data_IF_213499479786
#
_entry.id   IF_213499479786
#
_cell.length_a   1.000
_cell.length_b   1.000
_cell.length_c   1.000
_cell.angle_alpha   90.00
_cell.angle_beta   90.00
_cell.angle_gamma   90.00
#
_symmetry.space_group_name_H-M   'P 1'
#
loop_
_entity.id
_entity.type
_entity.pdbx_description
1 polymer ?
#
# COMPACT_ATOMS: atom_id res chain seq x y z
N UNK A 1 72.37 2.77 6.71
CA UNK A 1 71.87 2.64 5.61
C UNK A 1 70.55 3.04 5.37
N UNK A 2 70.05 4.70 4.30
CA UNK A 2 69.23 4.59 4.21
C UNK A 2 68.35 4.20 3.08
N UNK A 3 67.09 3.69 2.60
CA UNK A 3 66.16 3.72 1.81
C UNK A 3 64.79 3.54 2.68
N UNK A 4 63.63 4.77 2.33
CA UNK A 4 63.45 5.67 1.41
C UNK A 4 62.61 5.29 0.17
N UNK A 5 61.36 5.72 0.00
CA UNK A 5 59.92 5.61 -0.86
C UNK A 5 58.73 4.78 -0.45
N UNK A 6 57.86 5.25 0.42
CA UNK A 6 56.94 5.95 -0.24
C UNK A 6 55.43 4.75 -0.65
N UNK A 7 54.27 4.95 -0.35
CA UNK A 7 52.80 4.41 -0.46
C UNK A 7 52.45 4.54 -1.86
N UNK A 8 51.23 3.83 -1.77
CA UNK A 8 50.19 3.74 -2.78
C UNK A 8 50.05 2.17 -3.15
N UNK A 9 48.43 1.78 -2.68
CA UNK A 9 47.49 1.97 -3.53
C UNK A 9 46.27 1.44 -2.59
N UNK A 10 45.20 2.18 -2.33
CA UNK A 10 43.82 1.57 -2.33
C UNK A 10 43.07 0.26 -2.80
N UNK A 11 42.75 -0.73 -2.68
CA UNK A 11 41.49 -1.53 -3.15
C UNK A 11 41.05 -2.25 -2.02
N UNK A 12 39.52 -1.48 -1.89
CA UNK A 12 39.16 -1.99 -0.92
C UNK A 12 38.20 -3.53 -1.54
N UNK A 13 38.49 -4.74 -0.75
CA UNK A 13 38.25 -6.10 -1.24
C UNK A 13 36.32 -5.78 -0.76
N UNK A 14 35.42 -5.22 -1.76
CA UNK A 14 34.63 -5.13 -2.12
C UNK A 14 34.71 -6.64 -3.34
N UNK A 15 34.33 -7.80 -2.24
CA UNK A 15 33.53 -8.58 -3.16
C UNK A 15 32.00 -8.40 -3.45
N UNK A 16 31.94 -8.18 -4.35
CA UNK A 16 29.88 -8.54 -5.03
C UNK A 16 29.97 -9.89 -4.57
N UNK A 17 28.73 -9.36 -3.72
CA UNK A 17 27.83 -10.72 -3.60
C UNK A 17 27.13 -10.62 -4.94
N UNK A 18 27.79 -11.60 -5.75
CA UNK A 18 26.91 -11.66 -6.89
C UNK A 18 25.46 -11.94 -7.14
N UNK A 19 24.55 -10.59 -7.33
CA UNK A 19 23.06 -10.73 -7.46
C UNK A 19 22.95 -11.75 -8.76
N UNK A 20 22.53 -12.99 -8.76
CA UNK A 20 21.98 -13.42 -9.51
C UNK A 20 20.91 -13.11 -9.79
N UNK A 21 21.46 -12.01 -11.38
CA UNK A 21 20.73 -11.24 -12.11
C UNK A 21 19.66 -12.30 -13.05
N UNK A 22 18.75 -12.88 -12.39
CA UNK A 22 18.13 -13.38 -13.63
C UNK A 22 17.51 -12.59 -14.92
N UNK A 23 17.72 -13.28 -16.24
CA UNK A 23 17.94 -12.26 -17.19
C UNK A 23 16.36 -12.35 -17.10
N UNK A 24 15.43 -10.95 -17.42
CA UNK A 24 14.37 -11.19 -17.69
C UNK A 24 13.95 -12.23 -18.82
N UNK A 25 12.70 -12.85 -18.90
CA UNK A 25 12.51 -13.57 -19.94
C UNK A 25 11.55 -13.20 -20.94
N UNK A 26 12.34 -12.19 -21.54
CA UNK A 26 12.58 -11.17 -22.80
C UNK A 26 13.22 -11.93 -24.00
N UNK A 27 13.89 -12.52 -23.61
CA UNK A 27 15.18 -12.84 -24.97
C UNK A 27 15.07 -14.37 -25.29
N UNK A 28 14.61 -15.41 -24.41
CA UNK A 28 14.03 -16.86 -24.54
C UNK A 28 13.14 -17.54 -24.31
N UNK A 29 12.04 -17.67 -25.54
CA UNK A 29 10.94 -18.61 -25.20
C UNK A 29 10.60 -18.71 -26.65
N UNK A 30 11.47 -19.39 -27.73
CA UNK A 30 11.53 -20.09 -28.49
C UNK A 30 12.06 -21.79 -28.31
N UNK A 31 11.78 -21.79 -27.32
CA UNK A 31 11.86 -23.54 -27.28
C UNK A 31 10.28 -24.20 -27.89
N UNK A 32 11.07 -25.00 -28.90
CA UNK A 32 10.27 -25.82 -29.90
C UNK A 32 10.11 -26.73 -28.97
N UNK A 33 10.55 -27.47 -28.22
CA UNK A 33 10.16 -28.61 -27.41
C UNK A 33 9.16 -28.69 -25.71
N UNK A 34 9.43 -27.20 -25.28
CA UNK A 34 8.27 -27.15 -24.30
C UNK A 34 6.78 -28.35 -24.15
N UNK A 35 6.89 -28.98 -23.19
CA UNK A 35 5.87 -29.83 -22.80
C UNK A 35 5.30 -29.96 -21.58
N UNK A 36 3.94 -30.41 -21.04
CA UNK A 36 3.74 -30.31 -19.89
C UNK A 36 5.01 -31.73 -19.34
N UNK A 37 5.03 -32.63 -19.70
CA UNK A 37 6.42 -33.23 -19.27
C UNK A 37 7.54 -32.75 -19.26
N UNK A 38 7.95 -31.88 -19.88
CA UNK A 38 9.62 -30.97 -19.97
C UNK A 38 9.40 -29.62 -20.23
N UNK A 39 8.75 -29.07 -19.01
CA UNK A 39 8.76 -27.43 -18.77
C UNK A 39 9.86 -26.84 -18.85
N UNK A 40 10.14 -25.27 -19.62
CA UNK A 40 11.05 -25.06 -20.23
C UNK A 40 12.10 -24.53 -18.78
N UNK A 41 10.92 -23.78 -17.78
CA UNK A 41 11.36 -23.35 -16.36
C UNK A 41 10.67 -24.12 -15.41
N UNK A 42 11.35 -24.38 -14.05
CA UNK A 42 10.34 -24.40 -12.84
C UNK A 42 9.44 -23.46 -12.58
N UNK A 43 8.50 -24.23 -12.28
CA UNK A 43 7.52 -23.17 -11.09
C UNK A 43 8.05 -21.60 -10.50
N UNK A 44 9.16 -21.78 -9.59
CA UNK A 44 9.54 -20.63 -8.93
C UNK A 44 9.88 -19.93 -10.07
N UNK A 45 10.61 -20.04 -11.19
CA UNK A 45 11.08 -19.11 -11.91
C UNK A 45 9.51 -18.28 -12.42
N UNK A 46 8.69 -18.85 -12.77
CA UNK A 46 7.52 -18.19 -13.36
C UNK A 46 6.96 -17.34 -12.07
N UNK A 47 6.90 -17.65 -10.66
CA UNK A 47 6.24 -17.12 -9.92
C UNK A 47 7.29 -15.98 -9.16
N UNK A 48 8.53 -15.70 -9.31
CA UNK A 48 9.74 -14.85 -8.98
C UNK A 48 9.51 -14.41 -9.93
N UNK A 49 9.23 -14.04 -10.94
CA UNK A 49 9.31 -13.38 -12.23
C UNK A 49 8.45 -12.44 -11.93
N UNK A 50 7.02 -13.22 -12.46
CA UNK A 50 5.53 -12.66 -12.14
C UNK A 50 5.46 -11.88 -10.22
N UNK A 51 6.18 -11.76 -9.96
CA UNK A 51 6.44 -10.75 -8.39
C UNK A 51 7.08 -9.74 -9.04
N UNK A 52 7.88 -9.86 -9.40
CA UNK A 52 8.66 -8.66 -10.05
C UNK A 52 8.01 -7.87 -10.93
N UNK A 53 7.39 -8.26 -12.01
CA UNK A 53 6.57 -7.74 -12.87
C UNK A 53 5.84 -7.14 -12.15
N UNK A 54 4.87 -7.57 -11.24
CA UNK A 54 3.90 -7.02 -10.22
C UNK A 54 4.17 -5.54 -9.40
N UNK A 55 5.69 -6.01 -9.11
CA UNK A 55 6.28 -4.77 -8.44
C UNK A 55 7.18 -3.54 -8.85
N UNK A 56 6.81 -3.69 -10.41
CA UNK A 56 7.51 -3.22 -11.66
C UNK A 56 5.69 -2.43 -12.10
N UNK A 57 4.75 -2.79 -11.35
CA UNK A 57 3.63 -2.12 -11.78
C UNK A 57 3.05 -3.07 -13.30
N UNK A 58 4.12 -3.94 -13.99
CA UNK A 58 3.61 -4.68 -14.97
C UNK A 58 2.37 -5.27 -15.32
N UNK A 59 1.76 -5.20 -15.14
CA UNK A 59 0.45 -5.87 -15.06
C UNK A 59 -0.01 -7.08 -15.93
N UNK A 60 0.30 -6.68 -17.35
CA UNK A 60 0.47 -7.43 -18.51
C UNK A 60 1.46 -8.28 -18.32
N UNK A 61 2.44 -8.51 -18.07
CA UNK A 61 3.80 -8.94 -17.94
C UNK A 61 3.54 -9.81 -17.07
N UNK A 62 3.20 -9.55 -15.59
CA UNK A 62 2.51 -10.66 -14.62
C UNK A 62 1.51 -11.34 -15.07
N UNK A 63 0.63 -10.90 -15.66
CA UNK A 63 -0.49 -12.08 -16.02
C UNK A 63 0.24 -12.98 -16.79
N UNK A 64 0.76 -12.54 -17.98
CA UNK A 64 1.39 -13.52 -19.07
C UNK A 64 2.40 -14.49 -17.94
N UNK A 65 3.20 -14.24 -17.28
CA UNK A 65 3.78 -15.20 -16.49
C UNK A 65 3.08 -16.15 -15.61
N UNK A 66 1.96 -15.47 -15.17
CA UNK A 66 1.26 -16.38 -14.50
C UNK A 66 0.09 -17.52 -15.41
N UNK A 67 -0.23 -16.92 -16.49
CA UNK A 67 -0.92 -17.74 -17.42
C UNK A 67 -0.27 -18.71 -17.93
N UNK A 68 1.23 -18.63 -18.35
CA UNK A 68 2.47 -19.81 -19.13
C UNK A 68 2.89 -20.90 -17.72
N UNK A 69 2.85 -20.10 -16.53
CA UNK A 69 2.97 -21.08 -15.24
C UNK A 69 2.37 -21.78 -15.25
N UNK A 70 0.81 -21.66 -15.20
CA UNK A 70 0.20 -22.75 -14.66
C UNK A 70 -0.40 -23.15 -15.80
N UNK A 71 -0.38 -23.24 -16.80
CA UNK A 71 -0.31 -24.39 -18.31
C UNK A 71 0.82 -25.25 -17.98
N UNK A 72 2.05 -24.89 -17.24
CA UNK A 72 2.89 -26.19 -16.89
C UNK A 72 2.54 -26.50 -15.45
N UNK A 73 2.17 -25.76 -15.15
CA UNK A 73 1.99 -26.31 -13.25
C UNK A 73 0.57 -25.75 -12.44
N UNK A 74 -0.52 -26.25 -13.10
CA UNK A 74 -1.94 -25.94 -12.65
C UNK A 74 -1.95 -26.62 -11.09
N UNK A 75 -1.47 -26.90 -10.50
CA UNK A 75 -1.40 -27.38 -9.13
C UNK A 75 -0.76 -26.17 -8.06
N UNK A 76 -0.08 -25.09 -8.81
CA UNK A 76 0.67 -24.40 -8.08
C UNK A 76 0.08 -23.44 -7.13
N UNK A 77 -0.89 -23.19 -5.74
CA UNK A 77 -1.67 -22.48 -5.63
C UNK A 77 -0.66 -20.68 -5.55
N UNK A 78 0.46 -20.69 -5.66
CA UNK A 78 1.16 -19.54 -5.58
C UNK A 78 0.63 -18.74 -6.72
N UNK A 79 0.89 -18.99 -7.99
CA UNK A 79 0.82 -18.39 -9.11
C UNK A 79 -1.09 -18.25 -10.00
N UNK A 80 -1.54 -18.80 -8.98
CA UNK A 80 -3.17 -18.47 -8.88
C UNK A 80 -3.55 -17.54 -8.35
N UNK A 81 -2.50 -17.15 -7.15
CA UNK A 81 -2.97 -16.22 -6.08
C UNK A 81 -2.19 -14.97 -6.74
N UNK A 82 -0.79 -14.95 -7.49
CA UNK A 82 -0.03 -13.90 -8.28
C UNK A 82 -1.42 -13.39 -9.43
N UNK A 83 -1.75 -14.44 -9.75
CA UNK A 83 -2.99 -14.15 -11.04
C UNK A 83 -4.11 -13.54 -10.71
N UNK A 84 -4.19 -13.71 -10.08
CA UNK A 84 -6.04 -13.05 -8.96
C UNK A 84 -5.31 -11.74 -8.60
N UNK A 85 -4.37 -11.44 -8.24
CA UNK A 85 -3.88 -9.99 -7.78
C UNK A 85 -4.11 -9.06 -8.96
N UNK A 86 -3.36 -9.74 -10.15
CA UNK A 86 -2.66 -8.74 -11.29
C UNK A 86 -4.00 -8.68 -12.12
N UNK A 87 -5.07 -9.75 -12.31
CA UNK A 87 -6.33 -9.23 -12.74
C UNK A 87 -7.18 -7.98 -12.27
N UNK A 88 -7.16 -7.80 -10.27
CA UNK A 88 -7.92 -7.29 -10.03
C UNK A 88 -7.06 -5.87 -10.53
N UNK A 89 -5.85 -5.83 -10.52
CA UNK A 89 -5.33 -4.47 -11.09
C UNK A 89 -5.32 -4.05 -12.14
N UNK A 90 -5.75 -5.36 -12.82
CA UNK A 90 -6.29 -4.86 -14.46
C UNK A 90 -8.03 -4.56 -14.43
N UNK A 91 -8.80 -5.03 -13.47
CA UNK A 91 -10.08 -4.62 -13.26
C UNK A 91 -11.06 -6.01 -13.44
N UNK A 92 -10.27 -6.83 -13.92
CA UNK A 92 -10.60 -8.51 -14.33
C UNK A 92 -11.54 -8.74 -12.91
N UNK A 93 -12.26 -8.32 -12.29
CA UNK A 93 -12.21 -8.82 -10.73
C UNK A 93 -13.40 -10.24 -10.83
N UNK A 94 -14.09 -11.09 -12.18
CA UNK A 94 -14.57 -12.01 -11.65
C UNK A 94 -13.79 -13.20 -12.25
N UNK A 95 -12.55 -13.31 -13.04
CA UNK A 95 -11.46 -13.79 -13.34
C UNK A 95 -10.21 -13.97 -12.10
N UNK A 96 -10.39 -12.82 -11.15
CA UNK A 96 -9.97 -12.78 -10.20
C UNK A 96 -9.95 -13.38 -8.83
N UNK A 97 -11.68 -13.64 -8.69
CA UNK A 97 -12.48 -14.20 -7.79
C UNK A 97 -12.04 -15.96 -8.10
N UNK A 98 -12.33 -16.47 -9.91
CA UNK A 98 -12.18 -17.34 -10.32
C UNK A 98 -10.84 -18.20 -9.90
N UNK A 99 -9.84 -17.43 -10.44
CA UNK A 99 -8.25 -17.43 -10.00
C UNK A 99 -7.59 -18.05 -8.75
N UNK A 100 -8.28 -16.80 -7.76
CA UNK A 100 -8.16 -16.83 -6.43
C UNK A 100 -8.73 -18.10 -5.59
N UNK A 101 -10.11 -18.60 -6.27
CA UNK A 101 -10.79 -19.71 -5.42
C UNK A 101 -10.08 -21.12 -5.87
N UNK A 102 -9.20 -20.92 -7.12
CA UNK A 102 -8.45 -22.30 -7.89
C UNK A 102 -7.22 -22.01 -6.51
N UNK A 103 -6.29 -21.45 -6.11
CA UNK A 103 -5.34 -21.42 -4.96
C UNK A 103 -5.86 -21.54 -3.77
N UNK A 104 -7.13 -21.17 -3.42
CA UNK A 104 -7.63 -21.25 -2.07
C UNK A 104 -8.52 -22.98 -2.05
N UNK A 105 -8.36 -23.54 -3.33
CA UNK A 105 -8.86 -24.83 -3.06
C UNK A 105 -7.34 -25.57 -2.90
N UNK A 106 -6.69 -25.34 -3.67
CA UNK A 106 -5.28 -26.15 -3.36
C UNK A 106 -4.39 -25.58 -1.64
N UNK A 107 -4.73 -24.52 -1.72
CA UNK A 107 -3.69 -23.89 -0.59
C UNK A 107 -4.64 -23.05 0.34
N UNK A 108 -5.01 -23.13 1.44
CA UNK A 108 -6.13 -21.88 2.07
C UNK A 108 -4.87 -21.48 2.59
N UNK A 109 -4.91 -19.88 2.33
CA UNK A 109 -3.86 -19.16 3.28
C UNK A 109 -4.76 -17.84 3.50
N UNK A 110 -4.76 -17.03 4.70
CA UNK A 110 -5.16 -15.31 4.60
C UNK A 110 -5.40 -14.72 3.81
N UNK A 111 -4.14 -14.39 2.81
CA UNK A 111 -4.06 -13.98 1.81
C UNK A 111 -4.38 -13.76 0.94
N UNK A 112 -4.61 -15.29 -0.09
CA UNK A 112 -5.59 -15.74 -1.00
C UNK A 112 -7.28 -15.30 -0.31
N UNK A 113 -7.89 -15.59 0.96
CA UNK A 113 -8.92 -15.25 1.13
C UNK A 113 -8.77 -13.74 1.11
N UNK A 114 -7.98 -13.20 1.35
CA UNK A 114 -8.09 -11.41 1.54
C UNK A 114 -7.85 -10.79 -0.12
N UNK A 115 -7.39 -11.31 -0.51
CA UNK A 115 -7.46 -11.16 -1.93
C UNK A 115 -8.60 -11.52 -2.79
N UNK A 116 -8.95 -12.82 -2.81
CA UNK A 116 -10.37 -12.95 -3.49
C UNK A 116 -11.71 -11.74 -2.68
N UNK A 117 -11.81 -11.80 -1.15
CA UNK A 117 -12.06 -10.40 -0.78
C UNK A 117 -12.28 -9.49 -1.39
N UNK A 118 -11.22 -8.74 -1.47
CA UNK A 118 -11.22 -7.68 -2.62
C UNK A 118 -11.45 -7.65 -4.14
N UNK A 119 -11.85 -8.71 -4.39
CA UNK A 119 -12.13 -8.52 -5.67
C UNK A 119 -13.68 -9.08 -5.44
N UNK A 120 -14.12 -9.51 -4.66
CA UNK A 120 -15.80 -9.58 -4.36
C UNK A 120 -15.92 -8.03 -3.83
N UNK A 121 -15.30 -7.37 -3.30
CA UNK A 121 -15.74 -5.89 -3.01
C UNK A 121 -15.73 -4.99 -3.88
N UNK A 122 -14.90 -5.14 -4.84
CA UNK A 122 -15.18 -4.46 -6.61
C UNK A 122 -16.01 -4.61 -6.72
N UNK A 123 -16.71 -6.16 -6.77
CA UNK A 123 -17.71 -6.24 -7.59
C UNK A 123 -19.15 -6.06 -6.61
N UNK A 124 -19.12 -5.44 -5.33
CA UNK A 124 -20.01 -5.27 -4.20
C UNK A 124 -20.95 -6.47 -3.74
N UNK A 125 -20.08 -7.46 -3.91
CA UNK A 125 -20.62 -8.79 -3.20
C UNK A 125 -20.34 -8.39 -1.76
N UNK A 126 -20.64 -7.82 -1.22
CA UNK A 126 -20.12 -7.83 0.37
C UNK A 126 -20.48 -8.78 1.25
N UNK A 127 -21.12 -9.75 1.10
CA UNK A 127 -21.87 -11.04 1.92
C UNK A 127 -20.28 -11.63 1.59
N UNK A 128 -20.05 -11.90 0.20
CA UNK A 128 -19.01 -12.78 0.26
C UNK A 128 -17.36 -12.68 0.72
N UNK A 129 -17.32 -10.91 0.43
CA UNK A 129 -16.25 -10.62 1.50
C UNK A 129 -15.56 -10.17 2.19
N UNK A 130 -17.11 -10.00 3.57
CA UNK A 130 -17.28 -10.70 4.76
C UNK A 130 -17.11 -12.26 5.34
N UNK A 131 -17.51 -13.21 4.77
CA UNK A 131 -17.27 -14.47 4.48
C UNK A 131 -15.63 -14.54 4.31
N UNK A 132 -14.99 -14.59 3.57
CA UNK A 132 -13.44 -14.91 3.14
C UNK A 132 -12.97 -14.11 4.04
N UNK A 133 -13.26 -12.61 4.71
CA UNK A 133 -12.47 -12.30 5.88
C UNK A 133 -12.91 -12.93 6.58
N UNK A 134 -13.60 -13.56 7.37
CA UNK A 134 -14.08 -14.05 8.35
C UNK A 134 -13.35 -15.55 8.37
N UNK A 135 -13.00 -16.03 6.99
CA UNK A 135 -12.41 -17.62 6.75
C UNK A 135 -10.43 -17.35 7.14
N UNK A 136 -9.90 -15.93 6.59
CA UNK A 136 -8.93 -15.73 6.63
C UNK A 136 -8.36 -15.24 7.88
N UNK A 137 -9.64 -14.79 8.41
CA UNK A 137 -9.13 -14.50 10.66
C UNK A 137 -9.08 -15.30 10.95
N UNK A 138 -9.94 -16.51 10.78
CA UNK A 138 -10.00 -18.19 11.25
C UNK A 138 -8.57 -18.93 11.30
N UNK A 139 -7.91 -18.61 9.96
CA UNK A 139 -6.83 -18.77 9.79
C UNK A 139 -4.94 -18.15 10.75
N UNK A 140 -5.66 -17.26 10.49
CA UNK A 140 -4.77 -16.08 10.96
C UNK A 140 -5.27 -14.72 11.41
N UNK A 141 -5.33 -14.49 12.94
CA UNK A 141 -5.81 -13.64 13.32
C UNK A 141 -4.46 -12.31 13.60
N UNK A 142 -3.76 -12.48 13.11
CA UNK A 142 -2.90 -11.27 13.28
C UNK A 142 -2.10 -11.00 11.74
N UNK A 143 -3.27 -11.34 10.85
CA UNK A 143 -2.80 -11.03 9.40
C UNK A 143 -4.06 -9.53 9.15
N UNK A 144 -3.42 -8.51 9.28
CA UNK A 144 -3.91 -7.58 9.21
C UNK A 144 -5.21 -7.09 7.95
N UNK A 145 -4.72 -7.55 6.59
CA UNK A 145 -5.34 -7.55 5.09
C UNK A 145 -6.68 -8.04 5.20
N UNK A 146 -6.79 -9.17 6.60
CA UNK A 146 -8.13 -9.99 6.34
C UNK A 146 -9.15 -8.93 7.05
N UNK A 147 -9.11 -7.47 8.10
CA UNK A 147 -9.71 -7.20 8.77
C UNK A 147 -9.81 -5.76 8.05
N UNK A 148 -8.79 -5.41 7.15
CA UNK A 148 -9.14 -4.37 5.90
C UNK A 148 -10.80 -4.71 5.10
N UNK A 149 -10.45 -5.99 4.42
CA UNK A 149 -11.67 -6.51 3.91
C UNK A 149 -12.90 -6.81 4.81
N UNK A 150 -12.98 -7.31 6.01
CA UNK A 150 -14.10 -7.34 6.67
C UNK A 150 -14.42 -5.68 7.15
N UNK A 151 -13.84 -4.56 7.10
CA UNK A 151 -14.51 -3.40 7.60
C UNK A 151 -14.84 -2.84 6.12
N UNK A 152 -14.36 -3.30 5.08
CA UNK A 152 -14.70 -2.80 3.86
C UNK A 152 -16.45 -3.11 3.98
N UNK A 153 -16.59 -4.70 3.41
CA UNK A 153 -17.36 -5.74 3.37
C UNK A 153 -18.45 -5.36 4.56
N UNK A 154 -18.37 -4.70 5.91
CA UNK A 154 -19.51 -4.52 6.68
C UNK A 154 -19.57 -2.84 6.78
N UNK A 155 -18.78 -1.75 5.99
CA UNK A 155 -19.65 -0.66 5.34
C UNK A 155 -20.14 -0.26 4.20
N UNK A 156 -19.95 -1.53 3.55
CA UNK A 156 -20.62 -1.65 2.19
C UNK A 156 -22.11 -2.04 2.45
N UNK A 157 -22.22 -2.55 3.63
CA UNK A 157 -23.36 -3.09 4.16
C UNK A 157 -24.47 -1.93 5.00
N UNK A 158 -23.89 -1.00 5.18
CA UNK A 158 -24.33 0.14 6.11
C UNK A 158 -23.56 -0.36 7.45
N UNK A 159 -22.75 -1.03 7.97
CA UNK A 159 -22.52 -1.54 9.97
C UNK A 159 -21.46 -0.43 9.82
N UNK A 160 -21.84 0.48 10.15
CA UNK A 160 -20.80 1.57 10.13
C UNK A 160 -19.81 1.52 11.60
N UNK A 161 -20.93 1.10 12.20
CA UNK A 161 -20.33 1.34 13.68
C UNK A 161 -19.36 -0.11 14.30
N UNK A 162 -19.58 -1.05 13.18
CA UNK A 162 -19.08 -2.54 13.35
C UNK A 162 -17.40 -2.13 12.24
N UNK A 163 -18.07 -1.43 11.26
CA UNK A 163 -16.29 -1.53 10.69
C UNK A 163 -15.36 -0.35 11.28
N UNK A 164 -16.05 0.54 11.93
CA UNK A 164 -14.88 1.18 13.00
C UNK A 164 -14.41 0.21 13.97
N UNK A 165 -14.87 -0.48 14.44
CA UNK A 165 -14.02 -1.66 15.26
C UNK A 165 -13.36 -2.18 14.76
N UNK A 166 -13.69 -2.61 13.49
CA UNK A 166 -12.70 -3.88 13.00
C UNK A 166 -11.61 -3.70 12.03
N UNK A 167 -11.94 -2.10 11.20
CA UNK A 167 -10.75 -1.36 11.45
C UNK A 167 -9.94 -0.85 12.42
N UNK A 168 -10.28 -0.80 13.52
CA UNK A 168 -8.99 -0.43 14.59
C UNK A 168 -8.30 -1.46 14.87
N UNK A 169 -8.69 -2.97 14.69
CA UNK A 169 -7.75 -4.10 14.81
C UNK A 169 -6.94 -4.08 13.58
N UNK A 170 -7.46 -3.96 12.19
CA UNK A 170 -6.20 -3.88 11.16
C UNK A 170 -5.14 -2.38 11.62
N UNK A 171 -5.48 -1.92 11.73
CA UNK A 171 -4.40 -0.56 12.34
C UNK A 171 -3.81 -0.82 13.41
N UNK A 172 -4.36 -1.48 14.08
CA UNK A 172 -3.59 -2.18 15.97
C UNK A 172 -2.36 -3.19 15.54
N UNK A 173 -2.84 -3.83 14.10
CA UNK A 173 -1.79 -4.91 13.67
C UNK A 173 -0.81 -4.11 12.07
N UNK A 174 -0.76 -3.47 12.01
CA UNK A 174 -0.69 -2.29 10.84
C UNK A 174 -1.05 -0.83 10.99
N UNK A 175 -0.04 -0.20 11.76
CA UNK A 175 -0.43 1.50 12.19
C UNK A 175 0.16 2.15 10.84
N UNK A 176 1.16 2.42 9.83
CA UNK A 176 1.76 2.65 8.82
C UNK A 176 1.12 2.39 7.43
N UNK A 177 -0.21 1.82 7.30
CA UNK A 177 -0.71 1.53 6.35
C UNK A 177 -1.81 2.47 5.95
N UNK A 178 -1.13 3.39 4.93
CA UNK A 178 -2.14 4.06 4.13
C UNK A 178 -3.59 3.65 4.05
N UNK A 179 -3.81 2.43 3.23
CA UNK A 179 -4.74 1.76 3.25
C UNK A 179 -5.81 1.77 4.27
N UNK A 180 -5.38 1.66 5.68
CA UNK A 180 -6.42 1.65 6.84
C UNK A 180 -6.35 2.67 7.29
N UNK A 181 -5.88 3.62 7.02
CA UNK A 181 -6.57 4.76 7.08
C UNK A 181 -7.15 5.44 6.72
N UNK A 182 -6.78 5.13 5.54
CA UNK A 182 -7.94 5.67 4.20
C UNK A 182 -9.42 4.80 4.48
N UNK A 183 -9.30 3.81 4.94
CA UNK A 183 -10.96 2.82 5.14
C UNK A 183 -11.46 3.95 6.26
N UNK A 184 -10.42 3.74 7.19
CA UNK A 184 -11.12 4.19 8.77
C UNK A 184 -11.81 6.01 8.05
N UNK A 185 -10.86 6.40 7.03
CA UNK A 185 -11.51 8.12 6.90
C UNK A 185 -12.68 7.65 6.30
N UNK A 186 -13.37 6.95 5.22
CA UNK A 186 -14.37 6.67 4.74
C UNK A 186 -15.63 5.92 5.54
N UNK A 187 -15.06 5.13 6.72
CA UNK A 187 -15.86 4.61 7.58
C UNK A 187 -16.73 5.92 8.93
N UNK A 188 -15.86 6.41 9.45
CA UNK A 188 -16.05 7.78 9.76
C UNK A 188 -16.36 8.83 9.02
N UNK A 189 -16.32 9.11 7.69
CA UNK A 189 -17.36 10.38 6.67
C UNK A 189 -18.62 9.60 6.73
N UNK A 190 -18.81 7.98 6.63
CA UNK A 190 -19.92 7.46 6.46
C UNK A 190 -20.75 7.79 7.66
N UNK A 191 -20.34 8.09 8.86
CA UNK A 191 -20.75 8.33 10.01
C UNK A 191 -21.31 9.43 10.57
N UNK A 192 -20.50 10.64 9.37
CA UNK A 192 -20.77 12.21 9.74
C UNK A 192 -19.27 12.78 10.94
N UNK A 193 -18.75 11.81 11.37
CA UNK A 193 -17.69 12.57 11.88
C UNK A 193 -16.68 12.94 10.96
N UNK A 194 -17.02 14.08 10.50
CA UNK A 194 -16.09 15.04 9.83
C UNK A 194 -14.50 15.27 9.88
N UNK A 195 -14.30 15.52 11.11
CA UNK A 195 -13.28 16.29 11.58
C UNK A 195 -12.09 14.87 11.59
N UNK A 196 -12.75 13.66 12.36
CA UNK A 196 -12.29 12.16 12.22
C UNK A 196 -11.58 11.80 11.26
N UNK A 197 -12.75 11.72 9.98
CA UNK A 197 -12.59 11.25 8.70
C UNK A 197 -11.47 12.11 7.80
N UNK A 198 -11.16 13.85 8.08
CA UNK A 198 -10.38 14.79 7.67
C UNK A 198 -8.98 13.91 8.19
N UNK A 199 -9.00 14.35 9.14
CA UNK A 199 -7.76 13.55 10.14
C UNK A 199 -7.22 12.06 9.56
N UNK A 200 -8.21 10.97 9.08
CA UNK A 200 -7.94 9.76 8.65
C UNK A 200 -7.24 9.69 7.21
N UNK A 201 -8.00 10.22 6.66
CA UNK A 201 -7.37 10.88 5.24
C UNK A 201 -6.06 11.04 4.87
N UNK A 202 -5.81 12.80 5.99
CA UNK A 202 -4.49 13.30 5.09
C UNK A 202 -3.27 12.31 6.18
N UNK A 203 -3.53 11.41 6.96
CA UNK A 203 -3.06 10.46 7.56
C UNK A 203 -2.37 9.45 6.48
N UNK A 204 -3.35 8.98 5.80
CA UNK A 204 -3.16 8.12 4.26
C UNK A 204 -2.18 8.43 3.50
N UNK A 205 -2.46 10.32 3.30
CA UNK A 205 -1.98 10.98 2.36
C UNK A 205 -0.39 11.42 2.26
N UNK A 206 -0.19 11.15 3.74
CA UNK A 206 0.98 11.46 4.35
C UNK A 206 2.24 10.48 4.70
N UNK A 207 1.60 9.28 4.51
CA UNK A 207 1.90 8.07 4.29
C UNK A 207 2.34 7.18 3.29
N UNK A 208 1.29 7.63 2.05
CA UNK A 208 1.40 7.80 1.15
C UNK A 208 0.85 8.49 0.13
N UNK A 209 1.41 9.50 -0.56
CA UNK A 209 0.78 10.82 -1.54
C UNK A 209 0.65 10.02 -2.72
N UNK A 210 0.47 9.05 -3.24
CA UNK A 210 0.22 8.43 -4.18
C UNK A 210 -0.55 7.32 -4.30
N UNK A 211 -1.29 7.29 -2.75
CA UNK A 211 -2.17 6.16 -2.53
C UNK A 211 -3.69 6.58 -3.27
N UNK A 212 -4.19 5.76 -3.86
CA UNK A 212 -5.05 5.62 -4.45
C UNK A 212 -5.58 3.80 -4.61
N UNK A 213 -7.09 3.75 -4.13
CA UNK A 213 -7.66 2.76 -3.59
C UNK A 213 -7.58 2.25 -5.61
N UNK A 214 -6.81 1.13 -5.48
CA UNK A 214 -6.54 0.46 -6.38
C UNK A 214 -7.60 -0.23 -7.53
N UNK A 215 -9.39 -0.09 -6.93
CA UNK A 215 -10.39 -0.63 -7.54
C UNK A 215 -11.69 0.45 -7.45
N UNK A 216 -12.06 0.64 -8.86
CA UNK A 216 -12.73 1.85 -9.32
C UNK A 216 -14.36 2.05 -8.78
N UNK A 217 -14.61 0.81 -7.82
CA UNK A 217 -15.88 1.39 -6.85
C UNK A 217 -15.53 1.73 -5.96
N UNK A 218 -14.42 2.16 -5.22
CA UNK A 218 -14.16 3.53 -4.53
C UNK A 218 -13.13 4.37 -4.59
N UNK A 219 -13.36 5.66 -4.15
CA UNK A 219 -13.01 7.36 -4.48
C UNK A 219 -11.29 7.36 -3.49
N UNK A 220 -10.21 7.73 -4.07
CA UNK A 220 -8.87 8.20 -3.39
C UNK A 220 -9.01 8.66 -2.51
N UNK A 221 -8.59 8.90 -1.45
CA UNK A 221 -7.75 9.56 -0.37
C UNK A 221 -8.05 11.15 -0.56
N UNK A 222 -7.66 12.11 -1.58
CA UNK A 222 -7.74 13.11 -1.82
C UNK A 222 -9.04 13.57 -2.51
N UNK A 223 -9.39 12.36 -2.93
CA UNK A 223 -11.33 12.88 -3.60
C UNK A 223 -12.08 12.60 -2.29
N UNK A 224 -11.76 11.75 -1.58
CA UNK A 224 -12.60 12.14 -0.30
C UNK A 224 -12.61 13.54 0.60
N UNK A 225 -11.38 13.86 0.68
CA UNK A 225 -10.91 15.10 1.76
C UNK A 225 -11.23 16.32 0.67
N UNK A 226 -11.33 16.12 -0.61
CA UNK A 226 -11.89 17.18 -1.44
C UNK A 226 -13.68 16.90 -1.14
N UNK A 227 -14.51 15.59 -1.21
CA UNK A 227 -15.56 15.68 -0.89
C UNK A 227 -16.06 16.10 0.38
N UNK A 228 -15.55 16.17 1.29
CA UNK A 228 -15.49 16.63 3.09
C UNK A 228 -15.27 17.89 3.19
N UNK A 229 -14.57 18.90 2.15
CA UNK A 229 -14.88 20.35 2.11
C UNK A 229 -15.79 21.05 1.58
N UNK A 230 -16.73 20.16 0.65
CA UNK A 230 -18.05 20.56 -0.31
C UNK A 230 -18.81 19.62 1.25
N UNK A 231 -18.78 19.27 1.85
CA UNK A 231 -19.98 18.72 2.39
C UNK A 231 -20.06 19.17 4.11
N UNK A 232 -19.19 18.64 4.78
CA UNK A 232 -18.32 19.72 5.71
C UNK A 232 -17.93 20.69 6.03
N UNK A 233 -17.16 21.49 5.13
CA UNK A 233 -16.49 22.74 5.07
C UNK A 233 -15.22 22.32 4.93
N UNK A 234 -14.20 23.67 4.73
CA UNK A 234 -12.98 23.29 4.70
C UNK A 234 -12.23 23.38 5.91
N UNK A 235 -11.06 22.60 6.15
CA UNK A 235 -9.99 22.21 7.27
C UNK A 235 -9.73 23.41 8.11
N UNK A 236 -10.88 23.84 8.98
CA UNK A 236 -10.46 25.49 9.50
C UNK A 236 -9.23 24.94 10.05
N UNK A 237 -8.11 25.91 9.78
CA UNK A 237 -7.18 25.98 9.95
C UNK A 237 -6.64 26.40 11.72
N UNK A 238 -5.72 25.91 12.43
CA UNK A 238 -6.10 26.26 13.75
C UNK A 238 -5.81 27.31 13.67
N UNK A 239 -6.80 27.85 14.38
CA UNK A 239 -6.55 29.82 14.70
C UNK A 239 -5.49 30.18 15.83
N UNK A 240 -4.45 30.18 15.05
CA UNK A 240 -3.45 31.65 16.14
C UNK A 240 -4.03 31.79 16.69
N UNK A 241 -3.86 31.54 18.39
CA UNK A 241 -4.30 32.37 19.40
C UNK A 241 -4.28 33.78 18.69
N UNK A 242 -5.39 34.91 18.54
CA UNK A 242 -5.10 36.12 18.61
C UNK A 242 -3.83 36.84 18.95
N UNK A 243 -3.29 37.47 18.37
CA UNK A 243 -2.30 38.19 19.34
C UNK A 243 -2.68 38.95 20.42
N UNK A 244 -2.58 38.72 21.22
CA UNK A 244 -2.98 39.39 22.56
C UNK A 244 -2.75 41.06 22.26
N UNK A 245 -3.58 41.76 22.28
CA UNK A 245 -3.36 42.83 22.28
C UNK A 245 -2.78 43.80 23.18
N UNK A 246 -1.31 44.25 22.76
CA UNK A 246 -0.61 44.80 23.75
C UNK A 246 1.22 44.44 22.88
N UNK A 247 1.38 44.02 21.60
CA UNK A 247 2.71 44.32 21.46
C UNK A 247 2.89 45.18 20.22
N UNK A 248 3.92 46.07 21.02
CA UNK A 248 4.45 47.11 20.53
C UNK A 248 4.98 47.10 19.15
N UNK A 249 5.26 47.52 17.89
CA UNK A 249 5.84 47.57 16.85
C UNK A 249 6.91 48.30 17.13
N UNK A 250 7.70 46.85 16.28
CA UNK A 250 9.21 47.09 16.55
C UNK A 250 9.81 48.54 15.72
N UNK A 251 9.37 49.89 15.42
CA UNK A 251 9.90 50.59 14.97
C UNK A 251 10.62 51.54 16.25
N UNK A 252 10.64 51.42 17.79
CA UNK A 252 11.11 52.23 18.49
C UNK A 252 11.95 52.08 19.65
N UNK A 253 13.25 51.14 18.58
CA UNK A 253 14.56 50.63 19.26
C UNK A 253 15.91 51.62 18.32
N UNK A 254 15.56 52.88 18.16
CA UNK A 254 16.41 53.43 17.20
C UNK A 254 16.56 54.87 18.13
N UNK A 255 17.43 55.28 19.28
CA UNK A 255 18.21 56.18 20.09
C UNK A 255 18.83 56.50 21.51
N UNK A 256 19.42 55.90 22.32
CA UNK A 256 19.85 55.82 23.46
C UNK A 256 21.65 55.52 23.44
N UNK A 257 22.62 55.77 22.10
CA UNK A 257 23.77 55.35 21.92
C UNK A 257 24.04 56.65 21.65
N UNK A 258 23.82 57.82 21.98
CA UNK A 258 25.11 59.26 22.00
C UNK A 258 25.23 59.72 22.92
N UNK A 259 26.09 60.56 23.52
CA UNK A 259 26.19 61.59 24.40
C UNK A 259 25.47 61.21 25.86
N UNK A 260 26.60 60.69 26.62
CA UNK A 260 27.11 60.70 27.99
C UNK A 260 28.61 60.98 27.43
N UNK A 261 28.93 62.34 27.38
CA UNK A 261 30.58 62.89 27.16
C UNK A 261 31.29 62.83 28.58
N UNK A 262 32.63 62.67 27.77
CA UNK A 262 33.52 63.23 28.59
C UNK A 262 33.77 64.45 29.42
N UNK A 263 33.80 64.41 30.57
CA UNK A 263 35.01 65.60 31.32
C UNK A 263 34.54 66.14 32.95
N UNK A 264 35.25 66.26 33.49
CA UNK A 264 35.16 67.23 34.46
C UNK A 264 35.26 66.17 36.13
N UNK A 265 36.52 66.33 36.92
CA UNK A 265 37.33 67.14 37.14
C UNK A 265 38.74 66.07 37.81
#
# INVERSE_FOLDING_TARGET
MKILLIPLLCVFLCLPVTALIAEPLTSGISSVNASLDNPPFAASVYIADAQAAVSERNWTRALLLTTRGLAFYPDEPELYCLQGYTLRKLGQYRKAVDAVSEGIRRDPRPVRYANRGYAYLALGNYSAALADAESGIALNASYPTVYGVKALALQGMGRNTDAGATIGTALALDPESAHYWHVKGRILAASGNCTGARKAFETSLALDPGYDLPWPAFTGAGENLGALDKTCGPATQPTHPATLPGSIPAAAILAAAALVLSGRR
#
